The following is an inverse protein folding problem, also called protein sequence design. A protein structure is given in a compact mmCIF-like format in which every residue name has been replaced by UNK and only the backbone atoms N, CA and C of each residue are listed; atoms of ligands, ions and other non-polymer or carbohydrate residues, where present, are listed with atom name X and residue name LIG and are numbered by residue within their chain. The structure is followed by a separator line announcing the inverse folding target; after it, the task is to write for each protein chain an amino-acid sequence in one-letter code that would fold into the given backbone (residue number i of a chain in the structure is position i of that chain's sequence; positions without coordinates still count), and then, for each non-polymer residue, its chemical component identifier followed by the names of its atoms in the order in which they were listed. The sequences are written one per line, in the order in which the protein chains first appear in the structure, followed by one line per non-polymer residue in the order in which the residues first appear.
data_IF_455376199358
#
_entry.id   IF_455376199358
#
_cell.length_a   1.000
_cell.length_b   1.000
_cell.length_c   1.000
_cell.angle_alpha   90.00
_cell.angle_beta   90.00
_cell.angle_gamma   90.00
#
_symmetry.space_group_name_H-M   'P 1'
#
loop_
_entity.id
_entity.type
_entity.pdbx_description
1 polymer ?
#
# COMPACT_ATOMS: atom_id res chain seq x y z
N UNK A 1 26.89 24.09 -28.52
CA UNK A 1 27.77 23.85 -27.40
C UNK A 1 26.87 22.54 -26.81
N UNK A 2 27.95 22.06 -26.28
CA UNK A 2 27.73 20.47 -25.53
C UNK A 2 27.55 20.58 -24.06
N UNK A 3 26.19 20.72 -23.69
CA UNK A 3 26.33 20.56 -22.36
C UNK A 3 26.22 19.75 -22.07
N UNK A 4 27.55 19.40 -20.36
CA UNK A 4 28.68 17.86 -19.76
C UNK A 4 27.54 18.30 -18.76
N UNK A 5 26.04 17.62 -18.39
CA UNK A 5 25.83 17.71 -17.34
C UNK A 5 26.53 16.82 -16.30
N UNK A 6 26.55 17.05 -14.99
CA UNK A 6 27.32 16.31 -14.39
C UNK A 6 26.82 15.10 -13.49
N UNK A 7 27.25 14.00 -14.01
CA UNK A 7 26.69 12.86 -13.36
C UNK A 7 26.75 12.84 -12.02
N UNK A 8 25.53 13.15 -11.29
CA UNK A 8 25.39 12.84 -9.90
C UNK A 8 25.76 11.39 -9.44
N UNK A 9 25.36 10.89 -10.48
CA UNK A 9 25.95 8.80 -9.86
C UNK A 9 28.17 8.67 -9.74
N UNK A 10 28.72 9.97 -10.30
CA UNK A 10 30.12 9.74 -10.09
C UNK A 10 30.09 9.64 -8.55
N UNK A 11 29.33 10.35 -7.66
CA UNK A 11 29.78 10.52 -6.31
C UNK A 11 29.52 9.35 -5.49
N UNK A 12 30.43 8.78 -4.79
CA UNK A 12 30.73 8.04 -4.11
C UNK A 12 29.29 7.78 -2.96
N UNK A 13 29.35 8.76 -2.29
CA UNK A 13 28.28 9.06 -1.41
C UNK A 13 26.56 8.35 -2.07
N UNK A 14 26.71 9.30 -3.25
CA UNK A 14 25.28 8.64 -3.63
C UNK A 14 25.09 7.01 -4.04
N UNK A 15 25.88 6.38 -4.75
CA UNK A 15 26.01 5.46 -4.15
C UNK A 15 25.90 4.51 -3.22
N UNK A 16 26.71 4.84 -1.91
CA UNK A 16 25.93 4.37 -1.11
C UNK A 16 25.08 4.47 -0.92
N UNK A 17 24.20 5.94 -0.69
CA UNK A 17 23.03 6.14 -0.24
C UNK A 17 22.13 5.44 -1.34
N UNK A 18 22.22 5.20 -2.52
CA UNK A 18 21.34 4.38 -3.43
C UNK A 18 21.44 2.92 -2.62
N UNK A 19 22.26 2.21 -2.69
CA UNK A 19 22.37 1.09 -1.99
C UNK A 19 21.67 0.73 -0.55
N UNK A 20 21.97 1.81 0.23
CA UNK A 20 21.51 1.71 1.50
C UNK A 20 19.65 1.77 1.34
N UNK A 21 19.12 2.62 0.30
CA UNK A 21 17.95 2.71 -0.20
C UNK A 21 17.40 1.07 -0.73
N UNK A 22 18.32 0.88 -0.98
CA UNK A 22 17.66 -0.19 -2.40
C UNK A 22 17.45 -1.60 -1.02
N UNK A 23 18.68 -1.84 -0.25
CA UNK A 23 18.28 -2.85 1.12
C UNK A 23 16.91 -2.45 1.89
N UNK A 24 17.07 -1.10 2.30
CA UNK A 24 15.79 -0.58 2.94
C UNK A 24 14.09 -1.01 2.22
N UNK A 25 14.54 -0.64 1.13
CA UNK A 25 13.19 -0.68 -0.27
C UNK A 25 12.96 -2.31 -0.35
N UNK A 26 13.96 -3.05 0.09
CA UNK A 26 13.65 -4.76 -0.31
C UNK A 26 13.23 -4.82 1.46
N UNK A 27 13.53 -4.46 2.16
CA UNK A 27 13.20 -4.79 3.38
C UNK A 27 11.46 -4.96 3.68
N UNK A 28 11.37 -3.71 2.93
CA UNK A 28 9.57 -3.35 2.98
C UNK A 28 9.34 -3.89 2.95
N UNK A 29 9.80 -4.57 1.10
CA UNK A 29 8.96 -5.22 0.03
C UNK A 29 8.46 -6.81 0.99
N UNK A 30 9.97 -7.48 1.24
CA UNK A 30 9.87 -8.78 2.15
C UNK A 30 8.81 -8.60 3.16
N UNK A 31 8.75 -7.67 4.06
CA UNK A 31 7.87 -7.79 5.12
C UNK A 31 6.39 -7.25 4.20
N UNK A 32 6.07 -6.52 3.23
CA UNK A 32 4.80 -6.42 2.81
C UNK A 32 4.45 -7.84 2.52
N UNK A 33 5.72 -8.74 1.67
CA UNK A 33 4.98 -10.16 0.74
C UNK A 33 4.72 -10.66 2.13
N UNK A 34 5.43 -10.78 3.35
CA UNK A 34 4.89 -11.98 4.04
C UNK A 34 3.27 -11.71 5.06
N UNK A 35 3.21 -10.18 5.49
CA UNK A 35 2.25 -9.53 5.94
C UNK A 35 0.99 -9.38 4.98
N UNK A 36 1.39 -9.30 3.64
CA UNK A 36 0.05 -9.48 2.64
C UNK A 36 -0.15 -10.99 1.62
N UNK A 37 0.71 -11.90 2.44
CA UNK A 37 0.34 -13.13 1.72
C UNK A 37 -1.11 -13.51 1.94
N UNK A 38 -1.22 -13.83 3.28
CA UNK A 38 -2.79 -13.70 3.25
C UNK A 38 -3.61 -13.33 2.80
N UNK A 39 -4.77 -13.25 1.53
CA UNK A 39 -5.46 -12.87 0.92
C UNK A 39 -6.35 -11.78 1.77
N UNK A 40 -5.62 -10.32 1.99
CA UNK A 40 -6.29 -9.23 2.85
C UNK A 40 -7.89 -9.11 2.36
N UNK A 41 -8.47 -9.46 1.18
CA UNK A 41 -9.39 -9.46 0.78
C UNK A 41 -9.98 -11.03 0.48
N UNK A 42 -11.18 -10.56 1.03
CA UNK A 42 -11.80 -11.61 1.41
C UNK A 42 -12.28 -12.49 -0.46
N UNK A 43 -12.69 -13.43 -0.68
CA UNK A 43 -12.99 -13.57 -1.97
C UNK A 43 -14.12 -13.23 -2.26
N UNK A 44 -15.34 -12.84 -1.39
CA UNK A 44 -16.34 -12.13 -1.19
C UNK A 44 -16.65 -11.04 -0.86
N UNK A 45 -15.34 -10.26 -0.34
CA UNK A 45 -15.16 -8.85 0.16
C UNK A 45 -15.81 -8.10 -0.99
N UNK A 46 -15.62 -8.25 -1.90
CA UNK A 46 -15.51 -7.17 -2.99
C UNK A 46 -17.53 -7.16 -3.55
N UNK A 47 -17.97 -8.44 -3.46
CA UNK A 47 -19.35 -9.04 -3.49
C UNK A 47 -19.94 -8.50 -2.26
N UNK A 48 -19.55 -8.75 -0.84
CA UNK A 48 -20.56 -7.27 0.21
C UNK A 48 -20.29 -6.31 -0.13
N UNK A 49 -19.37 -5.62 -0.11
CA UNK A 49 -19.03 -4.24 -0.47
C UNK A 49 -19.66 -3.83 -1.49
N UNK A 50 -19.90 -4.63 -2.71
CA UNK A 50 -20.85 -4.12 -3.88
C UNK A 50 -22.39 -4.05 -3.02
N UNK A 51 -23.15 -5.44 -2.49
CA UNK A 51 -24.13 -5.36 -2.23
C UNK A 51 -24.65 -4.20 -1.33
N UNK A 52 -23.68 -4.11 -0.09
CA UNK A 52 -23.93 -3.22 0.88
C UNK A 52 -23.98 -1.46 0.20
N UNK A 53 -23.45 -1.48 -0.38
CA UNK A 53 -23.23 -0.11 -1.21
C UNK A 53 -24.33 0.34 -2.50
N UNK A 54 -24.82 -0.60 -3.09
CA UNK A 54 -25.65 -0.99 -3.60
C UNK A 54 -27.32 -1.23 -3.14
N UNK A 55 -27.19 -1.98 -2.07
CA UNK A 55 -28.56 -1.81 -1.18
C UNK A 55 -28.19 -0.88 -0.34
N UNK A 56 -27.87 0.02 0.33
CA UNK A 56 -27.58 1.41 1.19
C UNK A 56 -28.03 2.33 0.35
N UNK A 57 -28.68 2.11 -1.23
CA UNK A 57 -28.65 3.05 -1.96
C UNK A 57 -30.29 3.50 -2.02
N UNK A 58 -30.94 2.89 -1.19
CA UNK A 58 -32.58 2.55 -1.48
C UNK A 58 -33.10 2.46 0.40
N UNK A 59 -32.23 2.25 0.77
CA UNK A 59 -33.11 2.31 2.21
C UNK A 59 -32.05 2.68 3.69
N UNK A 60 -32.92 3.47 4.83
CA UNK A 60 -32.29 4.07 5.57
C UNK A 60 -31.66 3.34 6.36
N UNK A 61 -30.63 3.82 7.02
CA UNK A 61 -29.59 2.96 7.86
C UNK A 61 -29.83 2.38 9.30
N UNK A 62 -29.98 0.93 9.12
CA UNK A 62 -30.27 0.99 10.96
C UNK A 62 -28.64 1.63 12.07
N UNK A 63 -29.14 2.37 12.83
CA UNK A 63 -28.30 2.36 13.62
C UNK A 63 -27.54 1.51 14.57
N UNK A 64 -26.54 1.72 14.43
CA UNK A 64 -25.71 0.57 15.28
C UNK A 64 -25.98 0.75 16.75
N UNK A 65 -26.88 0.37 17.57
CA UNK A 65 -27.09 0.38 18.67
C UNK A 65 -25.80 -0.82 19.25
N UNK A 66 -25.06 0.10 19.83
CA UNK A 66 -23.53 -0.68 20.64
C UNK A 66 -24.29 -0.73 22.14
N UNK A 67 -24.81 -1.87 22.37
CA UNK A 67 -25.16 -2.59 23.68
C UNK A 67 -23.40 -2.15 24.87
N UNK A 68 -23.23 -1.33 25.78
CA UNK A 68 -22.49 -1.40 26.86
C UNK A 68 -22.87 -2.33 27.51
N UNK A 69 -21.43 -3.57 27.75
CA UNK A 69 -21.20 -4.09 29.00
C UNK A 69 -20.52 -3.28 30.21
#
# INVERSE_FOLDING_TARGET
MKTIQPSIWRIALVREIAAILLIKLALLFAIKAIWFDAPTVPEDGLNRVAHHLLSNAGSPSPSTEETPR
#
